data_IF_466721765528
#
_entry.id   IF_466721765528
#
_cell.length_a   1.000
_cell.length_b   1.000
_cell.length_c   1.000
_cell.angle_alpha   90.00
_cell.angle_beta   90.00
_cell.angle_gamma   90.00
#
_symmetry.space_group_name_H-M   'P 1'
#
loop_
_entity.id
_entity.type
_entity.pdbx_description
1 polymer ?
#
# COMPACT_ATOMS: atom_id res chain seq x y z
N UNK A 1 -15.55 3.06 19.64
CA UNK A 1 -16.76 2.17 18.62
C UNK A 1 -16.91 0.61 18.87
N UNK A 2 -17.81 -0.12 18.89
CA UNK A 2 -18.20 -0.94 19.50
C UNK A 2 -17.95 -1.93 17.92
N UNK A 3 -17.45 -3.69 17.85
CA UNK A 3 -17.54 -3.88 16.23
C UNK A 3 -19.20 -3.86 15.56
N UNK A 4 -20.15 -4.48 16.35
CA UNK A 4 -21.93 -3.96 15.92
C UNK A 4 -22.24 -2.58 15.20
N UNK A 5 -21.54 -1.67 16.13
CA UNK A 5 -21.74 -0.03 15.67
C UNK A 5 -21.01 0.09 14.59
N UNK A 6 -19.63 -0.22 14.71
CA UNK A 6 -18.78 -0.11 13.46
C UNK A 6 -19.57 -0.95 12.11
N UNK A 7 -19.60 -2.19 12.52
CA UNK A 7 -20.31 -2.67 10.78
C UNK A 7 -21.38 -1.82 10.29
N UNK A 8 -22.33 -0.84 11.14
CA UNK A 8 -23.70 -0.11 10.46
C UNK A 8 -22.83 1.06 9.85
N UNK A 9 -22.15 1.87 10.59
CA UNK A 9 -21.08 3.01 10.17
C UNK A 9 -20.83 2.56 9.26
N UNK A 10 -19.59 1.26 8.53
CA UNK A 10 -18.92 1.22 7.58
C UNK A 10 -20.46 0.82 6.26
N UNK A 11 -21.40 0.19 6.85
CA UNK A 11 -22.55 0.02 5.71
C UNK A 11 -23.11 1.35 5.26
N UNK A 12 -22.90 2.19 6.38
CA UNK A 12 -23.19 3.45 5.51
C UNK A 12 -22.43 4.58 5.09
N UNK A 13 -21.03 3.51 4.90
CA UNK A 13 -20.07 4.62 4.16
C UNK A 13 -20.17 4.75 2.42
N UNK A 14 -19.03 5.65 2.40
CA UNK A 14 -18.74 5.79 0.35
C UNK A 14 -17.95 4.78 0.05
N UNK A 15 -17.11 4.06 1.42
CA UNK A 15 -16.26 3.35 0.50
C UNK A 15 -16.71 2.08 -0.44
N UNK A 16 -16.17 2.13 -1.61
CA UNK A 16 -16.08 0.56 -2.24
C UNK A 16 -17.00 -0.87 -1.96
N UNK A 17 -17.58 -1.55 -2.14
CA UNK A 17 -18.19 -3.19 -1.66
C UNK A 17 -17.40 -4.02 -1.45
N UNK A 18 -16.30 -4.01 -1.92
CA UNK A 18 -14.98 -5.12 -1.88
C UNK A 18 -14.58 -4.41 -0.20
N UNK A 19 -14.01 -3.05 0.11
CA UNK A 19 -13.52 -2.70 1.12
C UNK A 19 -14.75 -3.14 2.66
N UNK A 20 -15.95 -2.74 2.56
CA UNK A 20 -17.26 -2.94 3.22
C UNK A 20 -17.19 -4.37 3.41
N UNK A 21 -16.86 -5.53 2.75
CA UNK A 21 -16.82 -7.06 3.06
C UNK A 21 -15.41 -7.31 3.96
N UNK A 22 -14.76 -6.83 2.77
CA UNK A 22 -13.26 -7.24 3.54
C UNK A 22 -13.13 -6.37 5.08
N UNK A 23 -13.70 -5.56 5.48
CA UNK A 23 -13.82 -5.09 6.71
C UNK A 23 -14.42 -5.67 7.90
N UNK A 24 -15.88 -6.35 7.28
CA UNK A 24 -16.98 -6.93 7.91
C UNK A 24 -16.12 -8.53 8.48
N UNK A 25 -15.07 -8.91 6.82
CA UNK A 25 -14.71 -9.92 8.00
C UNK A 25 -13.33 -9.64 8.77
N UNK A 26 -12.74 -8.69 8.60
CA UNK A 26 -11.85 -8.34 9.69
C UNK A 26 -12.56 -8.41 11.24
N UNK A 27 -13.88 -7.53 11.16
CA UNK A 27 -14.49 -7.75 12.41
C UNK A 27 -15.01 -8.61 12.94
N UNK A 28 -15.40 -9.71 12.45
CA UNK A 28 -15.70 -11.00 12.87
C UNK A 28 -14.76 -11.89 13.21
N UNK A 29 -13.41 -11.45 12.57
CA UNK A 29 -12.15 -12.29 13.23
C UNK A 29 -11.74 -11.29 14.22
N UNK A 30 -12.02 -10.16 15.01
CA UNK A 30 -11.78 -9.36 16.17
C UNK A 30 -12.51 -9.95 17.45
N UNK A 31 -13.57 -9.82 16.15
CA UNK A 31 -14.89 -10.46 17.73
C UNK A 31 -14.36 -11.96 18.31
N UNK A 32 -14.14 -13.54 16.87
CA UNK A 32 -13.53 -14.06 17.73
C UNK A 32 -12.50 -14.28 18.15
N UNK A 33 -11.30 -13.37 18.20
CA UNK A 33 -10.24 -13.74 18.52
C UNK A 33 -10.35 -12.64 20.24
N UNK A 34 -10.95 -11.98 19.92
CA UNK A 34 -11.85 -11.43 21.61
C UNK A 34 -12.12 -12.59 22.60
N UNK A 35 -13.12 -13.37 22.14
CA UNK A 35 -14.07 -14.30 22.22
C UNK A 35 -13.31 -15.31 22.71
N UNK A 36 -11.94 -15.97 21.95
CA UNK A 36 -11.04 -16.75 22.41
C UNK A 36 -9.58 -16.42 23.48
N UNK A 37 -9.71 -15.15 23.31
CA UNK A 37 -8.75 -14.31 24.69
C UNK A 37 -9.53 -14.95 25.88
N UNK A 38 -10.98 -14.49 25.58
CA UNK A 38 -11.53 -14.41 27.01
C UNK A 38 -11.73 -15.63 27.94
N UNK A 39 -11.88 -16.99 26.68
CA UNK A 39 -11.87 -18.50 26.89
C UNK A 39 -10.38 -19.16 27.56
N UNK A 40 -9.51 -18.40 26.89
CA UNK A 40 -8.69 -18.89 26.98
C UNK A 40 -7.29 -18.81 27.55
N UNK A 41 -7.58 -17.26 27.77
CA UNK A 41 -7.09 -16.45 28.48
C UNK A 41 -5.19 -16.33 27.55
N UNK A 42 -5.30 -16.49 25.83
CA UNK A 42 -4.08 -16.43 24.92
C UNK A 42 -4.72 -15.97 23.30
N UNK A 43 -4.54 -15.55 22.48
CA UNK A 43 -4.70 -15.08 21.44
C UNK A 43 -4.51 -16.53 19.86
N UNK A 44 -5.56 -16.83 19.51
CA UNK A 44 -5.87 -17.86 18.99
C UNK A 44 -4.08 -17.70 17.56
N UNK A 45 -3.34 -19.20 17.71
CA UNK A 45 -2.52 -19.20 16.93
C UNK A 45 -2.53 -19.39 15.11
N UNK A 46 -3.65 -19.12 14.84
CA UNK A 46 -3.99 -18.94 13.32
C UNK A 46 -5.59 -17.77 13.50
N UNK A 47 -5.32 -16.97 12.79
CA UNK A 47 -6.04 -16.27 12.26
C UNK A 47 -6.91 -16.88 10.76
N UNK A 48 -6.44 -17.56 10.74
CA UNK A 48 -7.10 -18.48 9.55
C UNK A 48 -8.79 -18.87 9.66
N UNK A 49 -10.01 -18.03 9.10
CA UNK A 49 -11.37 -18.33 9.32
C UNK A 49 -12.06 -19.78 9.21
N UNK A 50 -10.98 -20.57 8.75
CA UNK A 50 -10.99 -22.09 8.58
C UNK A 50 -11.06 -22.87 9.39
N UNK A 51 -10.17 -22.17 10.84
CA UNK A 51 -9.50 -22.65 12.18
C UNK A 51 -10.39 -22.01 13.10
N UNK A 52 -10.63 -20.83 12.96
CA UNK A 52 -11.23 -19.59 13.72
C UNK A 52 -12.60 -20.77 13.88
N UNK A 53 -12.96 -21.12 12.70
CA UNK A 53 -14.74 -21.99 12.55
C UNK A 53 -14.93 -23.17 13.37
N UNK A 54 -13.54 -23.37 13.04
CA UNK A 54 -13.38 -25.15 13.77
C UNK A 54 -13.54 -24.81 15.24
N UNK A 55 -12.80 -23.94 15.61
CA UNK A 55 -12.80 -23.66 17.12
C UNK A 55 -13.84 -22.93 17.75
N UNK A 56 -14.85 -22.30 17.02
CA UNK A 56 -15.68 -22.01 17.40
C UNK A 56 -16.85 -22.84 17.68
N UNK A 57 -17.13 -24.20 16.33
CA UNK A 57 -17.41 -25.13 16.53
C UNK A 57 -17.49 -26.15 18.12
N UNK A 58 -16.42 -25.82 18.41
CA UNK A 58 -15.90 -27.30 19.45
C UNK A 58 -15.69 -25.99 20.87
N UNK A 59 -16.37 -24.70 20.65
CA UNK A 59 -16.73 -24.35 22.21
C UNK A 59 -17.65 -23.14 22.39
N UNK A 60 -18.88 -23.25 21.29
CA UNK A 60 -19.93 -22.22 21.40
C UNK A 60 -20.93 -23.55 20.75
N UNK A 61 -22.47 -22.82 21.40
CA UNK A 61 -23.61 -24.07 20.83
C UNK A 61 -23.70 -23.99 19.04
N UNK A 62 -23.74 -25.22 19.06
CA UNK A 62 -24.34 -25.55 17.40
C UNK A 62 -25.24 -24.73 16.37
N UNK A 63 -25.93 -23.94 17.26
CA UNK A 63 -26.75 -23.26 16.25
C UNK A 63 -25.58 -22.21 15.92
N UNK A 64 -24.96 -21.39 16.69
CA UNK A 64 -24.49 -20.61 16.49
C UNK A 64 -22.90 -20.42 15.60
N UNK A 65 -22.68 -22.18 15.51
CA UNK A 65 -21.87 -22.57 14.69
C UNK A 65 -22.33 -22.99 13.41
N UNK A 66 -23.54 -23.35 13.13
CA UNK A 66 -23.57 -23.28 11.89
C UNK A 66 -24.47 -21.91 11.27
N UNK A 67 -24.68 -20.67 11.82
CA UNK A 67 -24.63 -19.35 11.81
C UNK A 67 -23.75 -19.26 11.03
N UNK A 68 -22.74 -19.47 11.64
CA UNK A 68 -21.04 -18.98 10.89
C UNK A 68 -20.17 -19.10 9.99
N UNK A 69 -21.06 -20.94 9.61
CA UNK A 69 -20.76 -21.54 8.31
C UNK A 69 -21.13 -21.20 7.28
N UNK A 70 -22.86 -20.45 7.87
CA UNK A 70 -23.68 -20.21 6.59
C UNK A 70 -22.90 -18.81 6.19
N UNK A 71 -23.00 -18.14 6.94
CA UNK A 71 -21.82 -16.87 7.22
C UNK A 71 -20.43 -16.74 6.34
N UNK A 72 -20.13 -18.06 5.89
CA UNK A 72 -18.80 -18.07 5.41
C UNK A 72 -19.03 -18.76 4.03
N UNK A 73 -20.10 -19.31 3.96
CA UNK A 73 -20.54 -19.75 2.71
C UNK A 73 -20.94 -18.11 1.78
N UNK A 74 -21.94 -17.28 2.62
CA UNK A 74 -22.09 -16.14 2.05
C UNK A 74 -20.88 -15.39 1.56
N UNK A 75 -20.07 -15.31 2.33
CA UNK A 75 -18.12 -14.72 2.25
C UNK A 75 -17.28 -15.31 1.29
N UNK A 76 -17.67 -16.73 1.13
CA UNK A 76 -17.10 -16.97 -0.14
C UNK A 76 -17.12 -16.76 -1.24
N UNK A 77 -18.50 -16.51 -1.40
CA UNK A 77 -19.04 -15.75 -3.04
C UNK A 77 -18.91 -14.28 -2.79
N UNK A 78 -18.70 -13.54 -1.69
CA UNK A 78 -18.78 -12.30 -1.80
C UNK A 78 -17.49 -12.01 -1.68
N UNK A 79 -15.95 -12.74 -1.39
CA UNK A 79 -14.87 -12.59 -2.15
C UNK A 79 -13.76 -12.80 -3.35
N UNK A 80 -15.17 -14.34 -3.90
CA UNK A 80 -14.72 -14.72 -5.31
C UNK A 80 -14.67 -13.73 -6.55
N UNK A 81 -15.60 -12.79 -6.55
CA UNK A 81 -16.05 -11.78 -7.00
C UNK A 81 -15.28 -10.58 -6.91
N UNK A 82 -13.85 -10.31 -8.34
CA UNK A 82 -13.17 -9.23 -7.91
C UNK A 82 -13.86 -7.81 -7.92
N UNK A 83 -15.14 -7.50 -8.66
CA UNK A 83 -16.07 -6.07 -8.25
C UNK A 83 -17.33 -6.84 -7.58
N UNK A 84 -18.21 -6.99 -6.28
CA UNK A 84 -18.57 -7.00 -5.77
C UNK A 84 -19.92 -5.94 -5.66
N UNK A 85 -20.88 -6.16 -6.16
CA UNK A 85 -21.96 -5.43 -6.03
C UNK A 85 -22.28 -4.55 -4.53
N UNK A 86 -23.01 -3.68 -4.78
CA UNK A 86 -23.30 -2.79 -3.24
C UNK A 86 -24.13 -3.59 -2.96
N UNK A 87 -25.01 -4.61 -3.61
CA UNK A 87 -25.98 -5.15 -2.88
C UNK A 87 -25.46 -6.40 -2.13
N UNK A 88 -24.66 -7.11 -3.20
CA UNK A 88 -23.97 -8.23 -2.62
C UNK A 88 -23.39 -7.56 -1.26
N UNK A 89 -22.44 -6.58 -1.01
CA UNK A 89 -22.20 -5.92 -0.14
C UNK A 89 -22.43 -5.78 1.30
N UNK A 90 -24.08 -5.15 1.29
CA UNK A 90 -25.07 -5.03 2.19
C UNK A 90 -25.45 -6.20 2.37
N UNK A 91 -25.95 -7.10 1.82
CA UNK A 91 -26.30 -8.30 2.11
C UNK A 91 -25.19 -9.09 3.24
N UNK A 92 -23.98 -9.19 2.96
CA UNK A 92 -23.22 -9.29 3.55
C UNK A 92 -23.10 -8.94 5.01
N UNK A 93 -22.76 -7.47 5.05
CA UNK A 93 -22.79 -6.46 6.23
C UNK A 93 -23.98 -6.71 7.27
N UNK A 94 -25.36 -6.72 6.32
CA UNK A 94 -26.34 -7.31 7.43
C UNK A 94 -26.11 -8.76 7.89
N UNK A 95 -25.09 -9.57 6.99
CA UNK A 95 -25.08 -10.82 7.56
C UNK A 95 -24.17 -10.89 9.05
N UNK A 96 -23.07 -10.57 8.65
CA UNK A 96 -22.68 -9.70 9.45
C UNK A 96 -23.07 -9.38 10.65
N UNK A 97 -24.02 -9.02 10.99
CA UNK A 97 -24.57 -7.40 11.77
C UNK A 97 -25.33 -8.64 12.58
N UNK A 98 -25.89 -9.24 11.81
CA UNK A 98 -27.03 -10.68 12.42
C UNK A 98 -26.04 -11.33 13.61
N UNK A 99 -24.99 -12.14 13.20
CA UNK A 99 -24.01 -12.91 13.63
C UNK A 99 -23.79 -12.59 14.74
N UNK A 100 -22.91 -11.26 14.32
CA UNK A 100 -22.40 -10.86 16.40
C UNK A 100 -23.50 -10.73 17.08
N UNK A 101 -24.74 -10.11 16.47
CA UNK A 101 -25.57 -9.52 17.47
C UNK A 101 -26.11 -11.67 18.11
N UNK A 102 -26.26 -12.14 17.21
CA UNK A 102 -26.45 -13.82 17.91
C UNK A 102 -25.75 -14.21 18.97
N UNK A 103 -24.62 -13.49 18.65
CA UNK A 103 -23.29 -14.23 19.91
C UNK A 103 -23.81 -13.93 21.56
N UNK A 104 -24.08 -12.45 20.94
CA UNK A 104 -24.56 -11.86 23.09
C UNK A 104 -22.73 -11.73 23.62
N UNK A 105 -21.63 -11.74 22.63
CA UNK A 105 -20.20 -11.93 23.56
C UNK A 105 -20.23 -9.92 23.58
N UNK A 106 -19.02 -10.12 24.69
CA UNK A 106 -18.99 -9.03 25.16
C UNK A 106 -17.85 -8.07 23.55
N UNK A 107 -17.87 -7.69 22.90
CA UNK A 107 -17.96 -7.18 21.73
C UNK A 107 -16.31 -6.06 22.32
N UNK A 108 -15.53 -6.70 21.60
CA UNK A 108 -14.00 -5.28 21.39
C UNK A 108 -14.71 -4.07 20.69
N UNK A 109 -13.49 -3.26 21.15
CA UNK A 109 -13.79 -2.15 20.46
C UNK A 109 -12.88 -2.17 19.07
N UNK A 110 -13.78 -1.55 17.86
CA UNK A 110 -13.29 -2.27 16.85
C UNK A 110 -11.87 -1.43 16.40
N UNK A 111 -10.92 -2.13 15.70
CA UNK A 111 -9.72 -1.71 14.98
C UNK A 111 -9.79 -2.09 13.86
N UNK A 112 -9.39 -0.54 12.99
CA UNK A 112 -9.61 -0.76 11.41
C UNK A 112 -8.04 -1.40 10.75
N UNK A 113 -7.74 -2.65 10.95
CA UNK A 113 -6.58 -3.12 11.24
C UNK A 113 -6.21 -4.19 9.42
N UNK A 114 -6.94 -3.90 8.78
CA UNK A 114 -6.50 -4.23 7.29
C UNK A 114 -7.17 -3.15 6.49
N UNK A 115 -6.93 -3.03 5.27
CA UNK A 115 -7.63 -2.39 4.18
C UNK A 115 -7.41 -2.94 2.82
N UNK A 116 -8.23 -2.98 2.21
CA UNK A 116 -7.97 -3.58 0.62
C UNK A 116 -7.68 -2.68 -0.13
N UNK A 117 -8.79 -1.56 -0.55
CA UNK A 117 -8.20 -0.66 -1.48
C UNK A 117 -6.70 0.05 -0.73
N UNK A 118 -5.81 0.00 -1.65
CA UNK A 118 -4.60 0.15 -1.79
C UNK A 118 -4.30 1.40 -1.12
N UNK A 119 -3.84 2.13 -0.17
CA UNK A 119 -3.43 3.33 0.35
C UNK A 119 -2.05 3.55 0.42
N UNK A 120 -0.99 4.59 -0.36
CA UNK A 120 0.03 4.98 0.18
C UNK A 120 0.18 5.31 1.68
N UNK A 121 0.98 4.87 2.30
CA UNK A 121 2.04 4.92 3.69
C UNK A 121 3.16 5.83 3.45
N UNK A 122 4.24 5.28 2.92
CA UNK A 122 5.91 5.82 2.87
C UNK A 122 5.74 5.63 1.16
N UNK A 123 7.08 6.32 0.96
CA UNK A 123 7.62 6.12 -0.51
C UNK A 123 9.11 6.79 -0.27
N UNK A 124 9.59 6.50 -1.50
CA UNK A 124 11.09 6.95 -1.41
C UNK A 124 11.21 6.81 -3.30
N UNK A 125 11.34 8.18 -4.18
CA UNK A 125 11.62 8.65 -5.23
C UNK A 125 12.94 8.41 -5.61
N UNK A 126 13.16 8.59 -6.76
CA UNK A 126 14.74 8.73 -7.52
C UNK A 126 15.02 9.15 -8.28
N UNK A 127 15.68 9.93 -9.12
CA UNK A 127 15.90 10.45 -10.51
C UNK A 127 17.17 8.85 -11.34
N UNK A 128 16.61 8.34 -12.37
CA UNK A 128 17.88 7.99 -13.00
C UNK A 128 17.22 7.80 -14.68
N UNK A 129 18.56 7.60 -15.27
CA UNK A 129 18.11 7.95 -16.52
C UNK A 129 17.47 9.03 -17.42
N UNK A 130 17.34 10.21 -16.30
CA UNK A 130 16.19 11.51 -16.72
C UNK A 130 14.42 10.73 -16.71
N UNK A 131 14.54 9.76 -15.92
CA UNK A 131 12.71 9.58 -15.79
C UNK A 131 12.99 9.38 -13.88
N UNK A 132 11.69 9.74 -13.47
CA UNK A 132 11.51 10.03 -11.93
C UNK A 132 11.14 7.99 -11.82
N UNK A 133 12.17 7.56 -10.64
CA UNK A 133 11.59 6.24 -10.37
C UNK A 133 10.96 6.53 -8.98
N UNK A 134 9.90 5.73 -8.73
CA UNK A 134 9.49 5.43 -7.01
C UNK A 134 9.12 4.28 -6.46
N UNK A 135 9.48 3.77 -5.08
CA UNK A 135 9.37 3.00 -4.48
C UNK A 135 7.75 3.62 -3.53
N UNK A 136 6.92 2.88 -3.50
CA UNK A 136 6.04 2.90 -2.57
C UNK A 136 5.82 1.50 -1.24
N UNK A 137 5.25 2.12 -0.66
CA UNK A 137 4.70 1.07 0.49
C UNK A 137 3.41 1.34 0.79
N UNK A 138 2.58 0.59 0.53
CA UNK A 138 0.96 0.57 0.27
C UNK A 138 -0.20 -0.33 1.57
N UNK A 139 -0.71 -0.17 2.02
CA UNK A 139 -1.51 -0.49 3.14
C UNK A 139 -2.78 -0.94 1.76
N UNK A 140 -2.76 -1.97 2.28
CA UNK A 140 -3.92 -2.56 0.78
C UNK A 140 -3.91 -4.24 0.82
N UNK A 141 -4.67 -4.83 -0.30
CA UNK A 141 -4.36 -6.07 -0.62
C UNK A 141 -3.75 -5.85 -2.00
N UNK A 142 -2.89 -7.28 -1.67
CA UNK A 142 -2.28 -7.17 -3.01
C UNK A 142 -3.18 -7.62 -4.00
N UNK A 143 -4.09 -8.13 -4.39
CA UNK A 143 -5.51 -8.42 -5.00
C UNK A 143 -5.76 -7.26 -6.21
N UNK A 144 -5.84 -6.18 -5.17
CA UNK A 144 -6.42 -5.07 -5.44
C UNK A 144 -5.19 -3.45 -6.40
N UNK A 145 -3.79 -3.93 -5.80
CA UNK A 145 -2.63 -3.41 -6.32
C UNK A 145 -2.51 -3.22 -7.63
N UNK A 146 -2.50 -2.43 -8.25
CA UNK A 146 -2.55 -2.05 -10.25
C UNK A 146 -1.06 -2.17 -10.48
N UNK A 147 -0.63 -2.76 -11.16
CA UNK A 147 0.69 -3.21 -11.77
C UNK A 147 0.95 -4.16 -13.06
N UNK A 148 1.65 -3.63 -13.55
CA UNK A 148 1.76 -4.58 -15.13
C UNK A 148 2.18 -6.16 -14.39
N UNK A 149 2.94 -6.52 -13.39
CA UNK A 149 3.38 -7.76 -12.60
C UNK A 149 3.20 -7.90 -10.80
N UNK A 150 2.42 -8.46 -10.97
CA UNK A 150 2.13 -8.73 -9.34
C UNK A 150 3.14 -9.64 -9.11
N UNK A 151 4.02 -9.88 -7.89
CA UNK A 151 4.87 -10.50 -7.28
C UNK A 151 4.46 -11.32 -6.17
N UNK A 152 4.23 -12.40 -5.81
CA UNK A 152 4.17 -13.01 -4.74
C UNK A 152 5.10 -14.00 -4.15
N UNK A 153 5.13 -14.53 -3.22
CA UNK A 153 5.88 -15.90 -2.77
C UNK A 153 4.80 -16.90 -1.89
N UNK A 154 5.04 -17.63 -2.20
CA UNK A 154 4.12 -19.31 -2.10
C UNK A 154 5.61 -20.21 -1.54
N UNK A 155 4.64 -21.37 -0.59
CA UNK A 155 5.50 -22.64 0.14
C UNK A 155 5.07 -23.40 -1.24
N UNK A 156 5.79 -24.24 -1.32
CA UNK A 156 6.38 -25.20 -2.02
C UNK A 156 6.27 -26.51 -1.58
N UNK A 157 5.72 -27.21 -1.71
CA UNK A 157 6.40 -29.12 -1.18
C UNK A 157 6.66 -29.76 -1.82
N UNK A 158 7.14 -31.04 -0.78
CA UNK A 158 8.13 -31.84 -1.72
C UNK A 158 7.45 -32.20 -3.19
N UNK A 159 5.93 -32.69 -3.21
CA UNK A 159 5.14 -32.78 -4.19
C UNK A 159 4.94 -31.59 -5.34
N UNK A 160 5.70 -30.80 -5.42
CA UNK A 160 5.86 -29.10 -6.26
C UNK A 160 4.48 -28.62 -6.16
N UNK A 161 3.17 -28.98 -5.06
CA UNK A 161 2.40 -28.05 -4.92
C UNK A 161 2.70 -27.19 -3.71
N UNK A 162 2.27 -25.82 -4.79
CA UNK A 162 2.14 -24.11 -4.33
C UNK A 162 0.98 -24.01 -3.50
N UNK A 163 1.41 -23.40 -2.16
CA UNK A 163 0.01 -23.20 -1.53
C UNK A 163 0.84 -22.25 -0.30
N UNK A 164 0.02 -20.55 -0.89
CA UNK A 164 0.19 -19.63 0.06
C UNK A 164 -1.36 -18.79 0.32
N UNK A 165 -1.08 -17.59 1.96
CA UNK A 165 -2.08 -16.96 1.94
C UNK A 165 -2.65 -15.81 0.62
N UNK A 166 -1.07 -15.09 0.56
CA UNK A 166 -1.20 -14.21 -0.71
C UNK A 166 -1.96 -14.98 -2.25
N UNK A 167 -1.02 -16.27 -2.57
CA UNK A 167 -1.31 -16.81 -3.75
C UNK A 167 -2.49 -17.78 -3.56
N UNK A 168 -3.29 -17.88 -2.76
CA UNK A 168 -4.70 -18.49 -2.80
C UNK A 168 -6.00 -17.47 -2.51
N UNK A 169 -5.32 -16.61 -2.02
CA UNK A 169 -6.54 -15.42 -2.34
C UNK A 169 -6.24 -14.23 -3.91
N UNK A 170 -5.51 -14.57 -4.68
CA UNK A 170 -5.71 -13.93 -6.17
C UNK A 170 -5.93 -15.15 -6.59
N UNK A 171 -5.64 -16.62 -6.57
CA UNK A 171 -6.50 -17.71 -7.22
C UNK A 171 -8.21 -17.74 -7.18
N UNK A 172 -8.76 -17.12 -6.07
CA UNK A 172 -9.60 -16.97 -5.95
C UNK A 172 -10.93 -15.76 -6.18
N UNK A 173 -10.11 -14.97 -6.81
CA UNK A 173 -10.61 -13.63 -7.27
C UNK A 173 -10.29 -13.81 -8.85
N UNK A 174 -9.30 -14.12 -8.91
CA UNK A 174 -8.46 -14.45 -10.44
C UNK A 174 -8.03 -15.63 -10.83
N UNK A 175 -8.96 -15.57 -11.58
CA UNK A 175 -8.36 -16.63 -12.57
C UNK A 175 -6.57 -17.11 -13.03
N UNK A 176 -6.40 -17.99 -12.54
CA UNK A 176 -4.79 -17.51 -13.05
C UNK A 176 -4.27 -19.20 -13.82
N UNK A 177 -3.55 -18.23 -15.29
CA UNK A 177 -3.34 -19.57 -16.03
C UNK A 177 -2.49 -20.63 -15.66
N UNK A 178 -2.23 -21.64 -16.59
CA UNK A 178 -1.06 -22.18 -16.02
C UNK A 178 0.49 -21.70 -16.46
N UNK A 179 1.45 -22.57 -15.10
CA UNK A 179 3.02 -22.06 -15.45
C UNK A 179 3.25 -21.58 -16.90
N UNK A 180 3.70 -20.93 -17.12
CA UNK A 180 4.07 -20.20 -18.86
C UNK A 180 5.77 -20.41 -18.74
N UNK A 181 6.23 -19.81 -17.64
CA UNK A 181 7.79 -19.60 -17.56
C UNK A 181 8.37 -19.82 -16.40
N UNK A 182 9.54 -20.69 -16.36
CA UNK A 182 10.20 -20.82 -14.58
C UNK A 182 11.28 -19.95 -15.64
N UNK A 183 11.76 -18.88 -14.37
CA UNK A 183 12.88 -17.77 -14.16
C UNK A 183 14.18 -17.95 -14.14
N UNK A 184 13.51 -18.92 -12.59
CA UNK A 184 14.86 -19.35 -11.68
C UNK A 184 14.25 -20.48 -11.13
N UNK A 185 15.67 -21.15 -10.83
CA UNK A 185 15.39 -22.56 -10.14
C UNK A 185 17.17 -22.45 -9.32
N UNK A 186 17.52 -22.42 -8.11
CA UNK A 186 18.23 -22.64 -7.30
C UNK A 186 18.39 -22.42 -6.07
N UNK A 187 19.28 -22.18 -5.05
CA UNK A 187 19.29 -22.27 -3.41
C UNK A 187 17.88 -22.80 -2.88
N UNK A 188 17.23 -23.73 -3.66
CA UNK A 188 15.92 -24.67 -3.37
C UNK A 188 14.73 -23.89 -3.63
N UNK A 189 14.32 -22.04 -4.29
CA UNK A 189 13.69 -21.34 -4.46
C UNK A 189 13.42 -21.63 -6.09
N UNK A 190 12.22 -21.97 -6.25
CA UNK A 190 11.67 -21.79 -7.47
C UNK A 190 10.73 -20.43 -8.10
N UNK A 191 11.05 -20.02 -9.21
CA UNK A 191 10.42 -18.81 -9.62
C UNK A 191 9.49 -18.97 -10.78
N UNK A 192 8.30 -19.09 -11.21
CA UNK A 192 7.44 -19.11 -12.02
C UNK A 192 6.34 -17.89 -12.50
N UNK A 193 6.27 -17.58 -13.95
CA UNK A 193 5.29 -16.77 -14.14
C UNK A 193 3.87 -17.55 -14.92
N UNK A 194 2.68 -16.66 -14.35
CA UNK A 194 1.82 -17.43 -15.10
C UNK A 194 0.28 -15.59 -15.38
N UNK A 195 -0.34 -16.11 -16.12
CA UNK A 195 -1.01 -15.06 -16.84
C UNK A 195 -1.85 -14.93 -15.41
N UNK A 196 -2.61 -13.52 -15.76
CA UNK A 196 -4.22 -13.24 -14.99
C UNK A 196 -5.27 -13.29 -15.93
N UNK A 197 -6.02 -14.41 -16.33
CA UNK A 197 -6.52 -14.23 -16.89
C UNK A 197 -8.02 -13.46 -16.70
N UNK A 198 -8.58 -13.42 -15.57
CA UNK A 198 -9.68 -12.05 -15.69
C UNK A 198 -9.26 -11.01 -16.32
N UNK A 199 -10.95 -10.51 -17.24
CA UNK A 199 -10.23 -9.13 -18.38
C UNK A 199 -10.40 -8.16 -16.95
N UNK A 200 -10.56 -7.96 -16.18
CA UNK A 200 -10.12 -6.72 -15.48
C UNK A 200 -9.33 -7.08 -14.27
N UNK A 201 -8.60 -7.92 -14.45
CA UNK A 201 -7.09 -8.08 -13.60
C UNK A 201 -6.42 -6.90 -13.24
N UNK A 202 -6.41 -6.46 -12.11
CA UNK A 202 -5.20 -5.14 -12.02
C UNK A 202 -3.75 -5.26 -12.09
N UNK A 203 -3.49 -6.97 -12.83
CA UNK A 203 -2.35 -6.86 -13.24
C UNK A 203 -2.35 -7.83 -14.38
N UNK A 204 -1.29 -8.02 -15.17
CA UNK A 204 -1.17 -8.83 -16.33
C UNK A 204 -1.38 -10.19 -15.88
N UNK A 205 0.24 -10.11 -14.96
CA UNK A 205 0.92 -11.45 -14.68
C UNK A 205 1.10 -11.36 -13.48
N UNK A 206 1.78 -13.04 -12.65
CA UNK A 206 1.97 -13.15 -11.75
C UNK A 206 3.06 -13.68 -11.70
N UNK A 207 4.10 -13.13 -10.86
CA UNK A 207 5.31 -13.73 -10.52
C UNK A 207 5.80 -14.89 -9.14
N UNK A 208 5.33 -15.61 -9.06
CA UNK A 208 5.23 -16.83 -7.95
C UNK A 208 6.73 -16.98 -7.63
N UNK A 209 7.32 -16.27 -6.48
CA UNK A 209 8.79 -16.93 -5.93
C UNK A 209 7.90 -18.10 -5.03
N UNK A 210 8.98 -18.83 -5.03
CA UNK A 210 8.42 -20.52 -4.52
C UNK A 210 9.34 -20.98 -3.19
N UNK A 211 8.82 -20.97 -2.46
CA UNK A 211 9.66 -21.25 -0.78
C UNK A 211 9.65 -22.61 -0.62
N UNK A 212 10.83 -23.61 -0.45
CA UNK A 212 10.43 -25.13 0.68
C UNK A 212 9.65 -24.95 1.49
N UNK A 213 9.09 -25.52 1.99
CA UNK A 213 8.53 -26.02 3.30
C UNK A 213 9.34 -26.29 4.35
N UNK A 214 10.56 -26.90 3.51
CA UNK A 214 11.53 -27.13 5.05
C UNK A 214 12.37 -26.31 5.47
N UNK A 215 12.75 -24.90 4.79
CA UNK A 215 13.25 -23.88 5.20
C UNK A 215 12.48 -23.43 6.68
N UNK A 216 11.40 -23.58 6.81
CA UNK A 216 10.71 -23.63 8.31
C UNK A 216 11.14 -21.19 8.52
N UNK A 217 11.23 -20.98 9.38
CA UNK A 217 11.45 -19.53 9.89
C UNK A 217 12.81 -18.96 8.80
N UNK A 218 12.24 -18.17 8.05
CA UNK A 218 13.40 -18.21 6.69
C UNK A 218 14.59 -16.69 7.68
N UNK A 219 15.72 -17.14 7.29
CA UNK A 219 16.84 -16.87 8.15
C UNK A 219 17.31 -15.08 7.29
N UNK A 220 17.78 -13.66 7.98
CA UNK A 220 18.42 -13.30 6.76
C UNK A 220 19.43 -13.38 5.53
N UNK A 221 19.66 -14.58 5.61
CA UNK A 221 20.18 -15.33 4.30
C UNK A 221 19.13 -15.83 3.02
N UNK A 222 18.22 -16.09 3.50
CA UNK A 222 17.20 -16.29 2.78
C UNK A 222 15.96 -15.51 2.47
N UNK A 223 15.76 -14.44 3.06
CA UNK A 223 15.45 -13.25 2.74
C UNK A 223 15.77 -12.39 1.78
N UNK A 224 17.76 -12.29 1.59
CA UNK A 224 17.94 -11.84 0.76
C UNK A 224 18.05 -12.56 -0.31
N UNK A 225 18.16 -13.60 -0.30
CA UNK A 225 17.90 -14.79 -1.73
C UNK A 225 16.73 -14.64 -2.19
N UNK A 226 15.63 -14.57 -1.82
CA UNK A 226 14.25 -14.64 -2.03
C UNK A 226 14.38 -13.48 -3.22
N UNK A 227 14.57 -11.71 -2.28
CA UNK A 227 14.57 -10.73 -2.71
C UNK A 227 16.18 -10.58 -4.42
N UNK A 228 16.62 -11.18 -4.19
CA UNK A 228 17.59 -11.29 -5.36
C UNK A 228 16.63 -12.33 -6.52
N UNK A 229 16.52 -13.26 -6.34
CA UNK A 229 15.60 -14.55 -7.46
C UNK A 229 14.52 -13.48 -7.98
N UNK A 230 13.84 -12.76 -7.06
CA UNK A 230 12.90 -11.67 -7.95
C UNK A 230 13.36 -11.11 -8.41
N UNK A 231 14.53 -9.96 -7.82
CA UNK A 231 15.00 -9.08 -9.03
C UNK A 231 15.32 -9.41 -10.42
N UNK A 232 16.11 -10.79 -10.23
CA UNK A 232 16.53 -11.35 -11.14
C UNK A 232 16.00 -12.49 -12.34
N UNK A 233 14.40 -12.71 -11.73
CA UNK A 233 13.47 -13.44 -12.62
C UNK A 233 12.84 -12.02 -13.29
N UNK A 234 12.34 -10.90 -12.65
CA UNK A 234 12.10 -9.35 -13.40
C UNK A 234 12.42 -8.79 -14.74
N UNK A 235 13.99 -8.75 -14.16
CA UNK A 235 14.98 -8.71 -15.42
C UNK A 235 14.72 -9.63 -16.61
N UNK A 236 14.85 -10.98 -16.07
CA UNK A 236 14.43 -11.75 -17.02
C UNK A 236 13.61 -11.88 -17.94
N UNK A 237 12.04 -11.41 -17.04
CA UNK A 237 10.87 -11.24 -17.63
C UNK A 237 10.64 -9.83 -18.76
N UNK A 238 11.39 -8.68 -18.22
CA UNK A 238 11.57 -8.02 -18.96
C UNK A 238 12.41 -7.94 -20.62
N UNK A 239 13.57 -9.41 -20.46
CA UNK A 239 13.57 -9.77 -21.64
C UNK A 239 12.67 -10.63 -22.59
N UNK A 240 11.88 -10.76 -22.34
CA UNK A 240 10.88 -11.61 -22.58
C UNK A 240 9.61 -10.32 -23.37
N UNK A 241 9.15 -9.57 -22.29
CA UNK A 241 8.04 -8.81 -22.45
C UNK A 241 8.82 -7.69 -22.37
N UNK A 242 9.14 -6.49 -22.97
CA UNK A 242 9.15 -4.90 -23.74
C UNK A 242 8.29 -4.40 -22.53
N UNK A 243 8.38 -3.32 -21.38
CA UNK A 243 7.85 -2.58 -21.14
C UNK A 243 6.70 -2.66 -19.60
N UNK A 244 7.77 -3.29 -18.68
CA UNK A 244 7.47 -3.69 -17.18
C UNK A 244 7.46 -2.44 -16.47
N UNK A 245 6.83 -1.53 -16.29
CA UNK A 245 6.83 -0.03 -15.73
C UNK A 245 6.00 -0.26 -14.34
N UNK A 246 5.86 -0.47 -13.75
CA UNK A 246 4.89 -1.07 -12.94
C UNK A 246 5.10 -2.41 -12.02
N UNK A 247 5.64 -2.52 -10.97
CA UNK A 247 5.62 -3.90 -10.21
C UNK A 247 4.76 -3.70 -8.85
N UNK A 248 3.94 -4.55 -8.50
CA UNK A 248 3.62 -4.78 -6.94
C UNK A 248 3.75 -5.93 -6.69
N UNK A 249 4.59 -5.72 -5.38
CA UNK A 249 5.01 -7.16 -4.36
C UNK A 249 4.38 -7.35 -2.76
N UNK A 250 3.96 -8.74 -2.64
CA UNK A 250 3.60 -9.06 -1.58
C UNK A 250 4.90 -8.75 -0.68
N UNK A 251 4.58 -9.13 1.08
CA UNK A 251 5.83 -9.18 1.67
C UNK A 251 5.86 -10.59 1.45
N UNK A 252 7.42 -10.47 0.77
CA UNK A 252 7.95 -11.91 0.57
C UNK A 252 8.51 -12.97 1.42
N UNK A 253 7.92 -14.31 2.17
CA UNK A 253 7.80 -14.57 2.50
C UNK A 253 7.12 -14.97 4.11
N UNK A 254 6.32 -13.71 3.86
CA UNK A 254 5.13 -13.57 4.77
C UNK A 254 4.99 -13.85 6.39
N UNK A 255 4.37 -14.41 7.08
CA UNK A 255 4.34 -14.85 8.51
C UNK A 255 5.84 -15.80 8.70
N UNK A 256 6.76 -16.32 7.70
CA UNK A 256 7.81 -17.00 7.75
C UNK A 256 8.90 -16.14 8.21
N UNK A 257 8.52 -14.50 7.59
CA UNK A 257 9.49 -13.90 8.04
C UNK A 257 9.28 -13.45 10.02
N UNK A 258 10.45 -13.91 11.03
CA UNK A 258 10.40 -13.80 12.09
C UNK A 258 10.32 -11.87 12.98
N UNK A 259 11.31 -12.17 14.02
CA UNK A 259 11.44 -10.69 14.13
C UNK A 259 11.85 -9.65 13.44
N UNK A 260 12.37 -10.09 12.25
CA UNK A 260 13.41 -9.75 11.73
C UNK A 260 13.17 -8.26 10.51
N UNK A 261 11.80 -7.98 10.71
CA UNK A 261 11.38 -6.59 10.10
C UNK A 261 12.26 -5.72 9.52
N UNK A 262 13.10 -5.38 10.41
CA UNK A 262 14.11 -3.89 9.77
C UNK A 262 15.01 -4.70 8.60
N UNK A 263 15.25 -5.85 8.96
CA UNK A 263 16.43 -6.63 7.78
C UNK A 263 15.34 -6.75 6.89
N UNK A 264 14.27 -7.05 6.64
CA UNK A 264 13.46 -7.77 5.68
C UNK A 264 12.80 -6.49 4.96
N UNK A 265 12.84 -4.82 5.30
CA UNK A 265 12.80 -3.68 4.84
C UNK A 265 14.34 -3.07 4.14
N UNK A 266 15.14 -3.74 5.06
CA UNK A 266 16.53 -2.84 4.09
C UNK A 266 16.34 -3.88 3.08
N UNK A 267 15.55 -5.15 2.89
CA UNK A 267 16.15 -5.77 1.73
C UNK A 267 15.17 -5.87 0.28
N UNK A 268 14.25 -5.21 0.92
CA UNK A 268 12.92 -4.89 0.14
C UNK A 268 13.16 -3.78 -0.77
N UNK A 269 13.67 -2.81 -0.06
CA UNK A 269 14.08 -1.47 -0.67
C UNK A 269 15.01 -1.46 -1.46
N UNK A 270 16.43 -1.96 -1.13
CA UNK A 270 17.40 -2.19 -1.94
C UNK A 270 17.08 -2.96 -3.17
N UNK A 271 16.31 -4.06 -3.18
CA UNK A 271 15.66 -4.88 -4.17
C UNK A 271 14.77 -4.38 -5.33
N UNK A 272 13.81 -3.46 -4.87
CA UNK A 272 13.00 -2.52 -5.44
C UNK A 272 13.87 -1.62 -6.04
N UNK A 273 15.06 -0.62 -5.46
CA UNK A 273 15.76 0.23 -6.05
C UNK A 273 16.90 -0.39 -7.04
N UNK A 274 17.02 -1.51 -6.84
CA UNK A 274 17.69 -2.50 -7.56
C UNK A 274 17.46 -2.86 -9.24
N UNK A 275 15.88 -3.21 -9.37
CA UNK A 275 15.19 -3.59 -10.13
C UNK A 275 14.54 -1.66 -11.01
N UNK A 276 14.47 -0.53 -9.87
CA UNK A 276 14.37 0.27 -10.26
C UNK A 276 15.36 1.41 -11.14
N UNK A 277 16.73 0.62 -10.96
CA UNK A 277 17.82 1.26 -11.66
C UNK A 277 18.07 -0.11 -12.84
N UNK A 278 18.26 -1.15 -13.39
CA UNK A 278 18.35 -2.08 -13.80
C UNK A 278 17.05 -2.29 -15.08
N UNK A 279 15.98 -1.57 -14.76
CA UNK A 279 15.13 -1.55 -15.76
C UNK A 279 15.01 -0.30 -16.55
N UNK A 280 14.59 -0.39 -17.84
CA UNK A 280 14.82 0.38 -19.00
C UNK A 280 13.37 1.71 -19.14
N UNK A 281 12.47 0.84 -18.67
CA UNK A 281 10.85 1.30 -18.57
C UNK A 281 10.79 1.50 -16.93
N UNK A 282 10.97 0.80 -16.21
CA UNK A 282 10.60 0.43 -14.86
C UNK A 282 10.55 2.28 -14.33
N UNK A 283 9.32 2.09 -13.78
CA UNK A 283 8.88 3.43 -12.99
C UNK A 283 8.32 3.33 -12.04
N UNK A 284 7.79 2.68 -11.02
CA UNK A 284 7.03 2.11 -10.09
C UNK A 284 7.91 0.60 -9.28
N UNK A 285 8.16 0.53 -7.82
CA UNK A 285 8.20 -0.54 -7.15
C UNK A 285 6.81 -0.27 -6.08
N UNK A 286 6.23 -0.98 -5.76
CA UNK A 286 5.03 -0.88 -5.25
C UNK A 286 5.37 -2.37 -3.92
N UNK A 287 5.39 -1.91 -2.56
CA UNK A 287 5.75 -3.08 -1.38
C UNK A 287 4.18 -3.21 -0.85
N UNK A 288 3.55 -4.09 -0.83
CA UNK A 288 1.89 -3.50 -0.42
C UNK A 288 1.69 -4.76 0.51
N UNK A 289 1.31 -4.27 2.02
CA UNK A 289 1.02 -5.11 2.92
C UNK A 289 -0.35 -5.06 3.50
N UNK A 290 -1.17 -5.84 3.99
CA UNK A 290 -2.38 -6.16 4.30
C UNK A 290 -2.94 -5.58 5.92
N UNK A 291 -1.82 -6.14 6.57
CA UNK A 291 -2.49 -5.46 8.32
C UNK A 291 -1.34 -4.13 8.39
N UNK A 292 -2.29 -3.67 9.22
CA UNK A 292 -1.70 -2.07 9.77
C UNK A 292 -0.48 -2.06 10.52
N UNK A 293 -0.48 -2.92 11.73
CA UNK A 293 0.59 -3.29 12.45
C UNK A 293 1.82 -3.68 11.72
N UNK A 294 2.09 -4.34 10.53
CA UNK A 294 3.15 -4.87 10.06
C UNK A 294 3.45 -3.48 8.92
N UNK A 295 2.77 -2.58 8.00
CA UNK A 295 2.97 -1.24 7.90
C UNK A 295 3.34 -0.51 8.68
N UNK A 296 2.99 0.18 9.79
CA UNK A 296 3.30 0.79 10.80
C UNK A 296 5.16 0.51 10.88
N UNK A 297 4.99 -1.09 11.47
CA UNK A 297 6.22 -1.03 11.60
C UNK A 297 7.53 -1.20 10.67
N UNK A 298 6.92 -1.56 9.50
CA UNK A 298 7.45 -1.57 8.23
C UNK A 298 7.78 -0.21 7.59
N UNK A 299 7.41 0.86 7.65
CA UNK A 299 7.25 2.46 7.81
C UNK A 299 8.09 2.83 8.44
N UNK A 300 8.44 2.20 9.47
CA UNK A 300 9.25 2.85 10.62
C UNK A 300 10.74 2.51 9.87
N UNK A 301 10.83 1.13 9.69
CA UNK A 301 11.96 0.28 9.43
C UNK A 301 12.50 0.88 8.09
N UNK A 302 11.55 1.41 7.27
CA UNK A 302 11.57 1.71 5.98
C UNK A 302 12.84 3.28 6.01
N UNK A 303 11.89 3.72 6.88
CA UNK A 303 12.34 5.59 7.23
C UNK A 303 14.22 5.21 8.03
N UNK A 304 14.39 4.30 8.71
CA UNK A 304 15.72 3.90 9.46
C UNK A 304 16.75 3.49 8.28
N UNK A 305 16.37 2.47 7.32
CA UNK A 305 16.99 2.01 6.36
C UNK A 305 17.60 3.39 5.45
N UNK A 306 16.48 3.89 5.04
CA UNK A 306 16.83 5.20 4.48
C UNK A 306 17.23 6.53 5.11
N UNK A 307 17.51 6.48 6.19
CA UNK A 307 18.43 7.26 7.39
C UNK A 307 17.71 8.63 7.47
N UNK A 308 16.31 8.53 7.69
CA UNK A 308 15.46 10.07 7.47
C UNK A 308 15.79 10.00 9.03
N UNK A 309 15.32 11.29 9.61
CA UNK A 309 14.91 11.84 10.67
C UNK A 309 13.46 12.43 10.55
N UNK A 310 13.07 12.11 12.07
CA UNK A 310 11.47 12.29 12.55
C UNK A 310 11.66 13.75 13.40
N UNK A 311 10.85 14.46 12.67
CA UNK A 311 10.77 15.96 13.76
C UNK A 311 9.99 16.26 14.22
N UNK A 312 10.24 16.32 15.73
CA UNK A 312 9.00 16.68 16.42
C UNK A 312 8.68 18.18 16.31
N UNK A 313 7.58 18.15 15.44
CA UNK A 313 6.70 19.55 15.22
C UNK A 313 5.95 20.09 15.83
N UNK A 314 5.52 19.50 17.08
CA UNK A 314 4.27 19.40 18.12
C UNK A 314 4.80 20.90 18.70
N UNK A 315 6.32 20.99 19.46
CA UNK A 315 7.19 22.01 20.09
C UNK A 315 7.71 23.56 19.38
N UNK A 316 7.58 23.39 17.57
CA UNK A 316 8.06 24.59 17.14
C UNK A 316 6.72 25.53 16.95
N UNK A 317 7.47 26.82 17.59
CA UNK A 317 6.46 27.92 17.64
C UNK A 317 5.73 28.21 15.44
N UNK A 318 6.37 28.28 14.71
CA UNK A 318 6.08 28.41 13.76
C UNK A 318 5.07 26.90 12.90
N UNK A 319 6.08 25.88 12.60
CA UNK A 319 5.69 24.63 12.10
C UNK A 319 4.70 24.22 12.53
N UNK A 320 3.97 23.92 14.07
CA UNK A 320 2.45 23.48 14.42
C UNK A 320 0.99 24.45 13.88
N UNK A 321 1.38 25.69 13.97
CA UNK A 321 0.51 26.48 13.34
C UNK A 321 0.07 26.04 11.71
N UNK A 322 0.97 26.29 11.50
CA UNK A 322 1.20 26.08 9.76
C UNK A 322 0.82 24.38 8.91
N UNK A 323 1.06 23.57 10.19
CA UNK A 323 0.67 22.11 9.73
C UNK A 323 -0.64 22.23 10.02
N UNK A 324 -1.11 22.54 11.20
CA UNK A 324 -2.78 23.07 11.44
C UNK A 324 -3.41 23.50 9.64
N UNK A 325 -3.04 25.22 9.89
CA UNK A 325 -3.82 25.77 8.63
C UNK A 325 -3.96 24.77 7.60
N UNK A 326 -2.22 23.93 7.03
CA UNK A 326 -2.31 23.59 6.15
C UNK A 326 -3.49 21.66 5.99
N UNK A 327 -3.49 21.27 6.96
CA UNK A 327 -4.66 20.22 7.50
C UNK A 327 -6.16 20.85 6.92
N UNK A 328 -6.03 22.02 7.30
CA UNK A 328 -7.47 22.46 6.82
C UNK A 328 -7.26 22.76 5.56
N UNK A 329 -6.50 23.27 4.90
CA UNK A 329 -6.83 23.96 3.44
C UNK A 329 -6.92 22.78 2.89
N UNK A 330 -6.51 21.20 2.98
CA UNK A 330 -6.22 20.31 1.80
C UNK A 330 -8.06 19.50 2.50
N UNK A 331 -7.77 19.73 3.21
CA UNK A 331 -9.86 19.52 3.82
C UNK A 331 -10.81 20.00 2.88
N UNK A 332 -10.80 20.98 2.76
CA UNK A 332 -11.09 22.14 1.91
C UNK A 332 -11.18 21.87 0.30
N UNK A 333 -9.70 20.86 0.27
CA UNK A 333 -9.60 20.95 -1.41
C UNK A 333 -10.94 19.72 -2.31
N UNK A 334 -11.46 20.00 -3.64
CA UNK A 334 -11.77 19.39 -4.25
C UNK A 334 -11.85 17.70 -4.42
N UNK A 335 -12.62 17.02 -4.55
CA UNK A 335 -12.89 15.65 -4.20
C UNK A 335 -11.61 14.69 -4.59
N UNK A 336 -11.46 15.11 -6.17
CA UNK A 336 -10.76 14.47 -6.80
C UNK A 336 -8.99 14.69 -6.41
N UNK A 337 -8.64 16.36 -5.89
CA UNK A 337 -7.49 16.83 -5.53
C UNK A 337 -7.27 16.07 -4.08
N UNK A 338 -8.44 16.13 -3.27
CA UNK A 338 -8.27 15.70 -1.60
C UNK A 338 -7.90 14.50 -1.68
N UNK A 339 -8.32 13.54 -2.57
CA UNK A 339 -8.12 12.17 -2.55
C UNK A 339 -6.12 11.62 -2.81
N UNK A 340 -5.85 12.87 -3.89
CA UNK A 340 -4.11 12.66 -4.29
C UNK A 340 -3.32 13.37 -2.94
N UNK A 341 -4.22 14.20 -2.09
CA UNK A 341 -3.63 14.70 -1.19
C UNK A 341 -3.30 13.78 0.38
N UNK A 342 -4.61 13.06 0.49
CA UNK A 342 -4.78 11.83 1.25
C UNK A 342 -3.48 11.51 2.19
N UNK A 343 -2.72 10.83 1.25
CA UNK A 343 -0.96 10.51 2.20
C UNK A 343 -0.17 11.78 2.47
N UNK A 344 -0.59 12.64 2.09
CA UNK A 344 0.08 13.95 2.63
C UNK A 344 -0.50 14.47 4.28
N UNK A 345 -1.87 14.73 4.26
CA UNK A 345 -2.69 14.88 5.16
C UNK A 345 -2.71 13.45 6.16
N UNK A 346 -2.50 12.28 5.98
CA UNK A 346 -1.83 11.36 7.01
C UNK A 346 -1.12 11.56 7.56
N UNK A 347 -0.06 11.76 7.25
CA UNK A 347 1.47 12.32 7.49
C UNK A 347 1.43 13.38 8.13
N UNK A 348 0.87 14.25 8.04
CA UNK A 348 0.33 15.40 8.50
C UNK A 348 -0.11 15.60 10.38
N UNK A 349 -1.20 14.22 9.97
CA UNK A 349 -1.65 14.47 11.49
C UNK A 349 -0.98 13.46 12.45
N UNK A 350 0.04 12.64 12.06
CA UNK A 350 0.83 12.37 13.17
C UNK A 350 1.63 12.72 14.29
N UNK A 351 1.13 11.72 15.49
CA UNK A 351 1.50 12.68 16.60
C UNK A 351 2.83 12.08 17.12
N UNK A 352 3.44 11.51 16.08
CA UNK A 352 5.09 10.98 16.49
C UNK A 352 5.85 12.18 16.46
N UNK A 353 5.55 13.10 15.35
CA UNK A 353 6.26 13.85 14.81
C UNK A 353 6.24 14.03 13.11
N UNK A 354 6.88 15.00 11.93
CA UNK A 354 7.16 14.47 10.97
C UNK A 354 8.04 14.12 10.53
N UNK A 355 8.28 13.31 9.18
CA UNK A 355 9.83 12.76 8.64
C UNK A 355 9.85 13.93 7.45
N UNK A 356 10.76 14.42 7.43
CA UNK A 356 11.05 15.96 6.07
C UNK A 356 10.46 15.25 5.21
N UNK A 357 12.09 14.47 4.93
CA UNK A 357 11.97 13.84 3.45
C UNK A 357 10.58 13.18 3.04
N UNK A 358 10.05 12.41 3.89
CA UNK A 358 8.37 11.78 3.35
C UNK A 358 7.53 13.21 3.26
N UNK A 359 7.04 14.11 4.03
CA UNK A 359 6.50 14.95 3.67
C UNK A 359 6.68 15.95 2.35
N UNK A 360 8.02 16.30 2.12
CA UNK A 360 8.73 16.33 0.77
C UNK A 360 8.63 15.46 -0.39
N UNK A 361 8.26 14.46 0.12
CA UNK A 361 7.67 13.40 -1.26
C UNK A 361 6.41 13.53 -1.73
N UNK A 362 5.63 13.32 -0.19
CA UNK A 362 4.06 13.56 -0.88
C UNK A 362 3.85 14.77 -1.49
N UNK A 363 4.58 16.22 -0.91
CA UNK A 363 4.11 17.16 -1.35
C UNK A 363 4.31 17.37 -2.81
N UNK A 364 5.95 16.32 -3.28
CA UNK A 364 6.43 16.61 -5.17
C UNK A 364 5.21 15.76 -5.19
N UNK A 365 4.72 14.86 -5.15
CA UNK A 365 3.59 13.73 -5.66
C UNK A 365 2.57 14.15 -5.54
N UNK A 366 1.79 14.92 -5.14
CA UNK A 366 0.89 16.17 -5.15
C UNK A 366 0.53 17.54 -5.81
N UNK A 367 1.88 17.88 -6.14
CA UNK A 367 2.12 18.92 -6.91
C UNK A 367 1.98 18.41 -8.86
N UNK A 368 2.74 17.38 -8.41
CA UNK A 368 2.64 16.41 -9.58
C UNK A 368 1.33 15.87 -10.43
N UNK A 369 0.39 15.40 -9.30
CA UNK A 369 -0.94 15.58 -9.32
C UNK A 369 -1.83 16.62 -9.67
N UNK A 370 -1.50 17.18 -9.30
CA UNK A 370 -2.32 18.98 -9.04
C UNK A 370 -2.10 19.58 -10.21
N UNK A 371 -0.69 19.55 -11.25
CA UNK A 371 -0.62 20.32 -12.24
C UNK A 371 -0.69 19.69 -13.69
N UNK A 372 -1.10 18.33 -13.86
CA UNK A 372 -1.49 16.92 -14.33
C UNK A 372 -3.11 17.37 -14.66
N UNK A 373 -3.83 17.72 -13.36
CA UNK A 373 -4.95 17.63 -13.38
C UNK A 373 -5.10 19.06 -14.09
N UNK A 374 -4.88 20.29 -13.59
CA UNK A 374 -4.80 21.88 -14.50
C UNK A 374 -4.40 21.48 -15.77
N UNK A 375 -3.79 20.94 -16.47
CA UNK A 375 -2.87 20.83 -17.95
C UNK A 375 -4.52 20.61 -18.52
N UNK A 376 -4.94 18.86 -18.08
CA UNK A 376 -6.13 17.98 -18.61
C UNK A 376 -7.38 18.52 -18.72
N UNK A 377 -7.39 19.60 -17.63
CA UNK A 377 -8.94 20.28 -17.64
C UNK A 377 -8.92 21.20 -18.74
N UNK A 378 -7.90 21.91 -19.03
CA UNK A 378 -8.27 22.36 -19.79
C UNK A 378 -7.37 22.21 -21.04
N UNK A 379 -7.67 21.06 -21.81
CA UNK A 379 -7.65 20.47 -22.89
C UNK A 379 -6.11 20.24 -23.32
N UNK A 380 -4.81 20.38 -22.18
CA UNK A 380 -3.89 20.33 -22.82
C UNK A 380 -2.64 19.32 -22.20
N UNK A 381 -1.86 18.57 -23.35
CA UNK A 381 -1.30 17.31 -22.72
C UNK A 381 -0.24 17.15 -22.05
N UNK A 382 0.29 16.91 -20.98
CA UNK A 382 1.20 17.19 -20.10
C UNK A 382 2.42 16.85 -21.12
N UNK A 383 3.28 17.79 -21.01
CA UNK A 383 4.76 17.75 -21.56
C UNK A 383 5.72 17.28 -20.30
N UNK A 384 6.66 16.24 -20.80
CA UNK A 384 7.64 15.41 -20.35
C UNK A 384 7.78 15.43 -18.81
N UNK A 385 8.33 15.64 -17.92
CA UNK A 385 9.11 15.16 -16.52
C UNK A 385 8.21 16.40 -15.92
N UNK A 386 8.09 16.50 -14.50
CA UNK A 386 7.07 17.63 -14.01
C UNK A 386 7.71 18.81 -14.20
N UNK A 387 8.92 19.16 -14.41
CA UNK A 387 9.61 20.58 -14.05
C UNK A 387 8.41 21.36 -15.91
N UNK A 388 8.27 20.56 -16.54
CA UNK A 388 7.83 20.54 -18.03
C UNK A 388 6.69 20.47 -18.28
N UNK A 389 6.18 20.23 -17.18
CA UNK A 389 4.26 20.23 -16.98
C UNK A 389 4.16 21.78 -15.97
N UNK A 390 5.11 21.90 -15.15
CA UNK A 390 4.71 23.12 -14.31
C UNK A 390 4.74 24.15 -15.52
N UNK A 391 6.38 24.05 -16.18
CA UNK A 391 6.51 26.06 -17.34
C UNK A 391 5.22 25.55 -18.07
N UNK A 392 4.88 24.27 -18.67
CA UNK A 392 3.88 24.70 -19.75
C UNK A 392 2.43 24.95 -19.16
N UNK A 393 2.38 24.97 -17.84
CA UNK A 393 0.90 25.45 -17.01
C UNK A 393 1.05 27.37 -16.90
N UNK A 394 2.29 27.60 -16.52
CA UNK A 394 3.39 28.97 -16.51
C UNK A 394 2.57 29.69 -17.66
N UNK A 395 3.23 28.99 -19.27
CA UNK A 395 3.07 29.87 -20.20
C UNK A 395 1.85 29.89 -21.12
N UNK A 396 0.72 28.70 -20.69
CA UNK A 396 -0.37 28.73 -20.94
C UNK A 396 -1.35 29.92 -19.90
N UNK A 397 -0.46 30.18 -19.15
CA UNK A 397 -0.84 31.55 -17.91
C UNK A 397 -1.95 30.70 -17.14
N UNK A 398 -2.30 29.51 -17.12
CA UNK A 398 -2.83 28.69 -15.86
C UNK A 398 -2.70 28.74 -14.54
N UNK A 399 -1.01 29.03 -14.14
CA UNK A 399 -1.00 29.45 -13.25
C UNK A 399 -0.24 30.59 -13.28
N UNK A 400 0.35 31.47 -12.38
CA UNK A 400 1.30 32.88 -11.94
C UNK A 400 2.53 32.19 -11.83
N UNK A 401 3.36 33.63 -11.74
CA UNK A 401 4.57 32.82 -11.57
C UNK A 401 5.09 32.09 -10.41
N UNK A 402 4.50 33.11 -9.39
CA UNK A 402 4.36 32.63 -7.98
C UNK A 402 3.92 31.28 -7.01
N UNK A 403 2.98 30.94 -8.14
CA UNK A 403 2.11 29.88 -7.55
C UNK A 403 3.72 28.52 -8.76
N UNK A 404 3.97 28.76 -9.44
CA UNK A 404 4.84 27.88 -10.55
C UNK A 404 6.46 27.88 -9.27
N UNK A 405 6.55 29.01 -8.72
CA UNK A 405 7.62 29.17 -7.72
C UNK A 405 7.33 27.90 -6.33
N UNK A 406 6.18 28.32 -5.57
CA UNK A 406 5.42 27.37 -4.82
C UNK A 406 5.84 25.62 -5.03
N UNK A 407 5.49 25.63 -6.32
CA UNK A 407 5.54 23.79 -7.18
C UNK A 407 6.62 23.66 -7.40
N UNK A 408 7.54 24.29 -7.86
CA UNK A 408 8.72 24.42 -7.74
C UNK A 408 9.78 24.06 -6.48
N UNK A 409 9.50 24.79 -5.54
CA UNK A 409 9.60 24.36 -4.20
C UNK A 409 9.66 23.05 -3.85
N UNK A 410 8.20 22.63 -4.16
CA UNK A 410 8.18 21.20 -3.81
C UNK A 410 8.73 20.20 -4.64
N UNK A 411 9.21 20.48 -6.06
CA UNK A 411 9.63 19.56 -6.53
C UNK A 411 11.35 19.61 -6.36
N UNK A 412 11.82 21.19 -5.74
CA UNK A 412 13.29 20.67 -5.70
C UNK A 412 13.49 20.08 -3.87
N UNK A 413 12.64 20.58 -3.16
CA UNK A 413 12.78 19.67 -1.85
C UNK A 413 12.37 18.52 -1.88
N UNK A 414 13.42 17.74 -1.49
CA UNK A 414 13.31 16.01 -2.00
C UNK A 414 14.57 15.70 -1.72
N UNK A 415 15.11 14.46 -1.48
CA UNK A 415 16.20 13.43 -0.82
C UNK A 415 17.23 13.43 -2.16
N UNK A 416 18.51 13.70 -2.03
CA UNK A 416 19.40 13.85 -2.98
C UNK A 416 19.35 12.99 -4.35
N UNK A 417 18.70 12.07 -3.66
CA UNK A 417 18.35 10.82 -4.80
C UNK A 417 17.35 11.43 -5.87
N UNK A 418 16.47 12.79 -5.55
CA UNK A 418 15.28 12.81 -6.72
C UNK A 418 15.96 13.85 -7.72
N UNK A 419 17.10 13.82 -7.37
CA UNK A 419 17.80 14.88 -8.92
C UNK A 419 18.65 13.60 -9.39
N UNK A 420 18.74 14.15 -11.14
CA UNK A 420 19.89 13.65 -11.68
C UNK A 420 21.20 13.47 -11.30
N UNK A 421 21.72 12.41 -11.25
CA UNK A 421 23.34 12.31 -11.01
C UNK A 421 24.19 13.25 -11.99
N UNK A 422 23.65 13.60 -13.29
CA UNK A 422 24.10 14.32 -14.62
C UNK A 422 24.05 15.67 -14.29
N UNK A 423 22.94 16.11 -13.59
CA UNK A 423 22.52 17.67 -13.05
C UNK A 423 22.16 18.14 -12.05
N UNK A 424 22.55 17.62 -10.77
CA UNK A 424 22.20 17.72 -9.60
C UNK A 424 22.57 19.12 -9.52
N UNK A 425 20.88 20.04 -8.97
CA UNK A 425 21.29 21.15 -8.68
C UNK A 425 21.89 21.40 -8.04
N UNK A 426 22.35 23.13 -7.99
CA UNK A 426 23.74 23.92 -7.45
C UNK A 426 23.84 23.24 -5.76
N UNK A 427 22.70 23.62 -5.22
CA UNK A 427 22.91 22.82 -4.16
C UNK A 427 21.80 22.15 -3.74
N UNK A 428 22.34 20.71 -3.38
CA UNK A 428 21.51 19.47 -2.51
C UNK A 428 21.67 19.89 -1.56
N UNK A 429 20.94 19.92 -0.50
CA UNK A 429 21.20 19.84 1.25
C UNK A 429 21.70 18.30 1.19
N UNK A 430 22.47 18.15 2.13
CA UNK A 430 23.34 16.97 2.48
C UNK A 430 22.18 15.74 3.20
N UNK A 431 21.24 16.69 3.73
CA UNK A 431 20.07 16.40 4.93
C UNK A 431 18.73 17.77 4.76
N UNK A 432 17.59 16.71 5.08
CA UNK A 432 16.60 18.17 5.34
C UNK A 432 16.63 18.35 6.84
N UNK A 433 16.09 19.66 6.91
CA UNK A 433 16.36 20.34 8.30
C UNK A 433 14.79 20.59 8.76
N UNK A 434 14.68 21.07 9.82
CA UNK A 434 13.37 21.19 10.18
C UNK A 434 12.89 22.73 9.58
N UNK A 435 13.99 23.47 8.83
CA UNK A 435 13.34 24.87 8.80
C UNK A 435 13.10 24.56 6.98
N UNK A 436 13.53 23.30 6.56
CA UNK A 436 12.64 23.06 4.92
C UNK A 436 11.52 22.42 5.02
N UNK A 437 11.16 21.87 5.86
CA UNK A 437 9.74 21.42 6.55
C UNK A 437 8.92 22.24 6.78
N UNK A 438 9.03 24.44 7.21
CA UNK A 438 8.14 25.12 7.10
C UNK A 438 8.53 25.56 5.93
N UNK A 439 9.24 25.42 4.84
CA UNK A 439 9.54 25.95 3.69
C UNK A 439 8.48 25.25 2.78
N UNK A 440 8.19 23.93 2.81
CA UNK A 440 7.63 23.21 1.78
C UNK A 440 6.09 23.17 2.42
N UNK A 441 5.63 23.25 4.17
CA UNK A 441 4.22 23.08 4.42
C UNK A 441 3.55 24.74 3.97
N UNK A 442 4.71 25.53 3.50
CA UNK A 442 4.54 27.11 3.26
C UNK A 442 3.72 27.20 2.08
N UNK A 443 4.88 26.60 1.50
CA UNK A 443 4.60 26.40 -0.41
C UNK A 443 3.68 25.86 -0.46
N UNK A 444 3.01 24.88 0.33
CA UNK A 444 2.07 23.40 -0.03
C UNK A 444 0.70 24.51 0.55
N UNK A 445 0.66 24.73 1.59
CA UNK A 445 -0.61 25.92 2.20
C UNK A 445 -1.42 26.88 0.64
N UNK A 446 -0.17 27.68 0.07
CA UNK A 446 -0.13 28.47 -0.68
C UNK A 446 -0.81 27.84 -1.80
N UNK A 447 -0.94 26.62 -2.38
CA UNK A 447 -1.27 25.79 -3.26
C UNK A 447 -2.50 25.20 -3.24
N UNK A 448 -2.56 25.11 -1.78
CA UNK A 448 -4.01 24.40 -1.41
C UNK A 448 -4.92 25.37 -1.25
N UNK A 449 -4.44 26.65 -1.09
CA UNK A 449 -5.60 28.00 -1.45
C UNK A 449 -5.53 27.77 -2.83
N UNK A 450 -4.54 28.28 -3.48
CA UNK A 450 -5.00 28.24 -5.07
C UNK A 450 -5.91 27.25 -5.27
N UNK A 451 -5.88 25.73 -5.41
CA UNK A 451 -6.43 24.91 -6.03
C UNK A 451 -8.05 25.13 -5.65
N UNK A 452 -8.11 25.14 -4.57
CA UNK A 452 -9.41 25.40 -3.84
C UNK A 452 -10.36 26.89 -4.31
N UNK A 453 -9.84 27.66 -5.11
CA UNK A 453 -10.39 28.86 -5.37
C UNK A 453 -10.48 28.44 -6.58
N UNK A 454 -9.72 27.45 -7.72
CA UNK A 454 -9.84 27.28 -9.46
C UNK A 454 -11.10 26.34 -9.68
N UNK A 455 -12.13 25.22 -8.63
CA UNK A 455 -13.26 24.92 -9.04
C UNK A 455 -14.26 26.29 -9.00
#
# INVERSE_FOLDING_TARGET
MKIDEAIIELSGSDEPPFELIGQCFDALVQAIEHRHLELESRLPVSRGLGELSKWVASVEPASLARSLEMWRALGKVAISELYPTAVEADRFAAASLSWVRETEWALPEYSHRVRYAPTEVNQTGFEWAGRFRNLKLMHGSVTRAKADVLVLSSEISAEGIWAGQALGAVERQITLGPVERRLFHGDGLEVVVRSALHPESPFDRVLVVGVPVTLGVLSKEDCQSLFKAMVSSLRAEETWENDIQTVSCSLLGGNRIGSEMEMVAGAAVEAGRQWLRSSESGKEFQLVLLNRSEIDAFSTAMDQVLGRSVERVLNNPVAEPLRLQLIESLGELPKSLRTAAEPLMDTLISSEGLTVELVCAFARSWVEHMVMHLLQSNGLKPAGVLIGAIEQAREAELISPWIASYMHTCRIMGNKSVHPPNSPPAYPANRLLSADLVNVMAAMHALAVFAAAKD
#
